data_IF_307356707356
#
_entry.id   IF_307356707356
#
_cell.length_a   1.000
_cell.length_b   1.000
_cell.length_c   1.000
_cell.angle_alpha   90.00
_cell.angle_beta   90.00
_cell.angle_gamma   90.00
#
_symmetry.space_group_name_H-M   'P 1'
#
loop_
_entity.id
_entity.type
_entity.pdbx_description
1 polymer ?
#
# COMPACT_ATOMS: atom_id res chain seq x y z
N UNK A 1 -50.73 -14.11 -19.26
CA UNK A 1 -50.15 -14.60 -18.05
C UNK A 1 -48.24 -14.72 -18.02
N UNK A 2 -48.09 -13.20 -17.78
CA UNK A 2 -46.43 -13.41 -17.99
C UNK A 2 -45.96 -13.25 -16.25
N UNK A 3 -45.54 -14.08 -16.01
CA UNK A 3 -44.83 -14.48 -14.62
C UNK A 3 -43.20 -13.49 -14.67
N UNK A 4 -43.02 -11.99 -14.20
CA UNK A 4 -41.79 -11.24 -13.99
C UNK A 4 -41.61 -12.44 -12.85
N UNK A 5 -40.32 -12.69 -12.83
CA UNK A 5 -39.43 -13.51 -11.77
C UNK A 5 -38.93 -12.06 -11.13
N UNK A 6 -39.14 -11.86 -10.03
CA UNK A 6 -38.44 -10.78 -9.33
C UNK A 6 -37.44 -10.90 -9.26
N UNK A 7 -36.43 -11.13 -9.50
CA UNK A 7 -34.87 -11.61 -8.80
C UNK A 7 -34.34 -9.92 -7.60
N UNK A 8 -34.86 -10.60 -6.65
CA UNK A 8 -34.54 -9.56 -5.12
C UNK A 8 -33.27 -9.22 -5.35
N UNK A 9 -33.14 -7.99 -4.73
CA UNK A 9 -31.75 -7.26 -4.88
C UNK A 9 -30.98 -8.14 -3.98
N UNK A 10 -30.98 -8.75 -3.19
CA UNK A 10 -30.24 -9.49 -2.09
C UNK A 10 -29.45 -10.42 -3.05
N UNK A 11 -30.03 -11.48 -4.04
CA UNK A 11 -28.94 -12.26 -4.69
C UNK A 11 -28.41 -11.55 -5.64
N UNK A 12 -28.76 -10.46 -6.29
CA UNK A 12 -27.59 -9.71 -7.09
C UNK A 12 -26.48 -8.83 -6.46
N UNK A 13 -26.94 -8.55 -4.71
CA UNK A 13 -25.81 -8.12 -3.99
C UNK A 13 -24.55 -9.75 -3.53
N UNK A 14 -25.38 -10.65 -3.34
CA UNK A 14 -24.26 -11.63 -2.50
C UNK A 14 -23.90 -12.40 -4.21
N UNK A 15 -24.33 -12.51 -5.64
CA UNK A 15 -23.08 -12.65 -6.40
C UNK A 15 -22.40 -11.50 -6.61
N UNK A 16 -22.37 -10.64 -6.85
CA UNK A 16 -22.05 -9.17 -6.69
C UNK A 16 -20.40 -9.58 -5.75
N UNK A 17 -20.53 -9.99 -4.10
CA UNK A 17 -19.68 -9.60 -3.08
C UNK A 17 -18.73 -11.26 -3.11
N UNK A 18 -19.34 -12.33 -4.07
CA UNK A 18 -19.19 -13.11 -4.00
C UNK A 18 -18.48 -13.32 -4.90
N UNK A 19 -18.43 -12.72 -6.43
CA UNK A 19 -18.06 -12.31 -7.62
C UNK A 19 -16.46 -11.56 -7.12
N UNK A 20 -16.50 -10.89 -6.69
CA UNK A 20 -15.53 -9.69 -5.85
C UNK A 20 -14.62 -10.55 -5.35
N UNK A 21 -14.93 -10.63 -4.16
CA UNK A 21 -14.28 -11.92 -3.35
C UNK A 21 -13.42 -12.93 -3.85
N UNK A 22 -13.99 -13.75 -4.88
CA UNK A 22 -13.50 -14.50 -6.15
C UNK A 22 -12.81 -13.89 -6.80
N UNK A 23 -12.60 -12.77 -7.34
CA UNK A 23 -11.54 -11.85 -7.72
C UNK A 23 -10.28 -11.40 -6.82
N UNK A 24 -10.14 -11.21 -5.51
CA UNK A 24 -9.68 -11.00 -4.21
C UNK A 24 -8.92 -12.36 -4.19
N UNK A 25 -9.51 -13.57 -4.57
CA UNK A 25 -9.16 -14.71 -4.09
C UNK A 25 -7.79 -15.13 -5.08
N UNK A 26 -8.69 -14.89 -6.73
CA UNK A 26 -7.87 -15.18 -7.77
C UNK A 26 -6.36 -14.30 -7.86
N UNK A 27 -6.22 -12.76 -7.55
CA UNK A 27 -5.40 -12.32 -7.74
C UNK A 27 -4.62 -12.32 -6.55
N UNK A 28 -4.91 -12.97 -5.12
CA UNK A 28 -4.34 -13.66 -4.07
C UNK A 28 -3.49 -14.81 -4.82
N UNK A 29 -3.50 -15.61 -5.86
CA UNK A 29 -2.52 -16.77 -6.43
C UNK A 29 -1.01 -15.95 -6.57
N UNK A 30 -0.59 -16.49 -5.47
CA UNK A 30 0.94 -16.57 -5.26
C UNK A 30 2.04 -15.56 -5.57
N UNK A 31 2.01 -14.43 -5.21
CA UNK A 31 3.53 -13.37 -5.34
C UNK A 31 4.38 -14.92 -4.43
N UNK A 32 5.14 -14.77 -5.28
CA UNK A 32 6.39 -15.77 -5.25
C UNK A 32 7.65 -14.79 -4.56
N UNK A 33 7.93 -14.59 -3.81
CA UNK A 33 9.18 -13.73 -3.59
C UNK A 33 10.58 -14.02 -4.40
N UNK A 34 10.68 -13.12 -5.77
CA UNK A 34 12.27 -12.97 -6.36
C UNK A 34 13.18 -13.73 -5.40
N UNK A 35 14.64 -14.34 -5.87
CA UNK A 35 15.31 -14.94 -4.89
C UNK A 35 16.32 -13.43 -4.31
N UNK A 36 17.66 -13.91 -3.56
CA UNK A 36 18.32 -13.19 -3.71
C UNK A 36 19.06 -12.35 -4.18
N UNK A 37 19.26 -13.00 -5.46
CA UNK A 37 20.15 -12.50 -6.74
C UNK A 37 19.28 -11.72 -7.69
N UNK A 38 17.90 -12.07 -7.85
CA UNK A 38 17.08 -11.59 -8.89
C UNK A 38 16.83 -10.15 -8.23
N UNK A 39 16.54 -10.36 -6.91
CA UNK A 39 16.39 -8.63 -6.30
C UNK A 39 17.41 -8.14 -6.21
N UNK A 40 18.48 -7.93 -5.90
CA UNK A 40 19.93 -7.44 -6.49
C UNK A 40 19.72 -6.97 -7.93
N UNK A 41 19.30 -7.43 -8.60
CA UNK A 41 19.34 -7.45 -10.38
C UNK A 41 18.44 -6.44 -10.82
N UNK A 42 17.15 -6.72 -10.13
CA UNK A 42 16.11 -5.56 -10.21
C UNK A 42 15.94 -4.50 -9.61
N UNK A 43 16.56 -4.54 -8.09
CA UNK A 43 16.23 -3.48 -7.05
C UNK A 43 17.42 -2.56 -7.37
N UNK A 44 17.56 -0.89 -7.24
CA UNK A 44 18.42 0.04 -7.27
C UNK A 44 19.27 -0.31 -5.68
N UNK A 45 20.74 0.20 -5.47
CA UNK A 45 20.88 -0.48 -4.43
C UNK A 45 20.51 0.30 -3.43
N UNK A 46 19.95 1.53 -2.86
CA UNK A 46 18.56 1.81 -1.61
C UNK A 46 17.69 1.28 -1.57
N UNK A 47 16.45 0.48 -2.75
CA UNK A 47 15.76 -0.26 -2.40
C UNK A 47 15.86 -1.76 -2.37
N UNK A 48 17.00 -1.89 -2.56
CA UNK A 48 17.35 -3.30 -2.09
C UNK A 48 18.05 -3.38 -0.54
N UNK A 49 18.92 -2.42 -0.13
CA UNK A 49 19.48 -2.29 1.20
C UNK A 49 17.99 -1.77 2.01
N UNK A 50 17.22 -1.10 1.51
CA UNK A 50 16.03 -0.52 2.54
C UNK A 50 15.41 -1.74 2.80
N UNK A 51 14.75 -2.43 1.69
CA UNK A 51 13.54 -3.67 1.34
C UNK A 51 14.09 -4.73 2.00
N UNK A 52 15.39 -5.28 2.02
CA UNK A 52 15.93 -6.53 2.42
C UNK A 52 16.56 -6.69 3.73
N UNK A 53 17.20 -5.23 3.50
CA UNK A 53 18.65 -4.97 4.81
C UNK A 53 18.08 -4.51 5.66
N UNK A 54 17.00 -3.91 6.00
CA UNK A 54 15.99 -2.68 7.10
C UNK A 54 16.68 -2.03 7.14
N UNK A 55 17.53 -1.01 5.88
CA UNK A 55 18.02 -0.16 6.48
C UNK A 55 16.72 0.79 6.00
N UNK A 56 17.23 2.37 6.34
CA UNK A 56 16.49 3.48 6.25
C UNK A 56 17.09 4.51 5.60
N UNK A 57 16.59 5.02 3.95
CA UNK A 57 17.19 6.26 3.50
C UNK A 57 16.98 7.56 4.00
N UNK A 58 18.68 8.30 3.90
CA UNK A 58 18.20 9.71 4.26
C UNK A 58 16.61 10.35 4.50
N UNK A 59 16.48 10.99 5.57
CA UNK A 59 15.59 12.19 5.44
C UNK A 59 15.19 13.57 4.44
N UNK A 60 14.46 14.03 3.40
CA UNK A 60 14.42 14.55 2.38
C UNK A 60 14.92 14.56 1.41
N UNK A 61 16.01 13.21 1.26
CA UNK A 61 16.21 13.30 0.07
C UNK A 61 16.26 11.64 -0.64
N UNK A 62 14.71 11.45 -0.61
CA UNK A 62 13.80 10.72 -1.47
C UNK A 62 12.92 11.13 -2.16
N UNK A 63 12.16 10.24 -2.89
CA UNK A 63 11.67 10.24 -4.27
C UNK A 63 9.67 11.39 -3.59
N UNK A 64 9.56 10.69 -2.54
CA UNK A 64 8.00 10.73 -2.22
C UNK A 64 7.60 11.43 -0.91
N UNK A 65 8.90 11.67 -0.51
CA UNK A 65 8.39 12.95 1.06
C UNK A 65 7.38 14.16 0.23
N UNK A 66 7.82 14.51 -0.52
CA UNK A 66 6.92 16.11 -0.84
C UNK A 66 6.29 15.57 -2.03
N UNK A 67 5.87 14.28 -2.37
CA UNK A 67 5.12 13.93 -4.02
C UNK A 67 3.76 14.25 -3.24
N UNK A 68 2.69 15.06 -4.05
CA UNK A 68 1.27 15.45 -3.58
C UNK A 68 0.44 14.97 -4.70
N UNK A 69 1.02 14.53 -6.02
CA UNK A 69 0.02 13.78 -6.54
C UNK A 69 -0.76 12.53 -6.22
N UNK A 70 -2.07 12.92 -6.93
CA UNK A 70 -3.12 11.35 -6.20
C UNK A 70 -2.70 10.43 -7.15
N UNK A 71 -2.42 9.00 -6.10
CA UNK A 71 -2.31 7.90 -6.48
C UNK A 71 -2.19 7.04 -5.49
N UNK A 72 -1.60 5.81 -6.10
CA UNK A 72 -1.61 4.78 -4.42
C UNK A 72 0.42 4.20 -4.54
N UNK A 73 0.74 3.71 -3.98
CA UNK A 73 1.99 3.48 -3.30
C UNK A 73 1.78 2.14 -3.36
N UNK A 74 2.76 1.36 -3.95
CA UNK A 74 2.48 0.05 -3.84
C UNK A 74 4.10 -0.25 -3.33
N UNK A 75 4.35 -2.02 -3.16
CA UNK A 75 5.26 -2.15 -2.94
C UNK A 75 5.99 -2.23 -4.04
N UNK A 76 7.60 -2.23 -3.60
CA UNK A 76 8.70 -2.01 -5.45
C UNK A 76 8.87 -3.15 -5.25
N UNK A 77 8.45 -4.50 -4.20
CA UNK A 77 8.96 -5.85 -4.52
C UNK A 77 7.58 -6.63 -5.09
N UNK A 78 6.67 -6.66 -4.59
CA UNK A 78 5.71 -7.15 -4.84
C UNK A 78 4.63 -6.82 -6.19
N UNK A 79 4.70 -5.21 -5.77
CA UNK A 79 3.61 -4.85 -6.46
C UNK A 79 2.65 -5.16 -5.79
N UNK A 80 2.71 -5.24 -4.83
CA UNK A 80 0.75 -5.20 -3.93
C UNK A 80 0.50 -3.77 -3.12
N UNK A 81 -0.70 -3.34 -3.29
CA UNK A 81 -1.00 -1.40 -2.72
C UNK A 81 -1.06 -2.07 -1.06
N UNK A 82 -0.13 -0.85 -1.32
CA UNK A 82 0.05 -0.45 0.69
C UNK A 82 -0.60 0.35 1.11
N UNK A 83 -0.40 2.03 0.45
CA UNK A 83 -0.94 3.71 0.89
C UNK A 83 -1.43 3.83 -0.11
N UNK A 84 -2.47 4.88 0.37
CA UNK A 84 -3.62 5.80 -1.11
C UNK A 84 -2.51 7.30 -0.99
N UNK A 85 -2.38 7.80 -1.39
CA UNK A 85 -2.01 9.55 -1.51
C UNK A 85 -3.14 10.32 -0.63
N UNK A 86 -4.84 9.66 -0.60
CA UNK A 86 -5.62 10.43 0.43
C UNK A 86 -5.38 10.61 1.70
N UNK A 87 -4.63 9.56 2.16
CA UNK A 87 -3.86 9.24 4.04
C UNK A 87 -2.79 9.63 4.13
N UNK A 88 -1.87 10.43 2.99
CA UNK A 88 -0.79 10.79 2.61
C UNK A 88 -0.74 12.48 3.50
N UNK A 89 0.13 12.30 4.23
CA UNK A 89 0.37 13.78 5.52
C UNK A 89 1.86 14.03 5.16
N UNK A 90 2.04 15.59 5.29
CA UNK A 90 3.07 16.44 5.64
C UNK A 90 3.56 15.90 7.53
N UNK A 91 4.38 15.12 7.09
CA UNK A 91 4.57 14.93 9.25
C UNK A 91 6.15 16.14 9.16
N UNK A 92 6.82 16.51 8.49
CA UNK A 92 8.03 17.00 8.56
C UNK A 92 8.52 16.04 9.09
N UNK A 93 8.66 15.09 8.56
CA UNK A 93 9.91 14.54 9.02
C UNK A 93 10.39 13.92 8.08
N UNK A 94 10.53 14.11 7.28
CA UNK A 94 11.27 13.91 5.92
C UNK A 94 11.18 12.77 4.98
N UNK A 95 10.38 11.99 5.79
CA UNK A 95 9.69 10.63 4.71
C UNK A 95 8.48 10.45 4.60
N UNK A 96 7.65 10.07 3.37
CA UNK A 96 6.56 10.47 3.15
C UNK A 96 5.37 9.55 4.26
N UNK A 97 4.96 10.06 4.63
CA UNK A 97 4.31 9.52 5.75
C UNK A 97 2.18 9.40 6.07
N UNK A 98 1.61 8.78 6.38
CA UNK A 98 0.45 7.91 6.09
C UNK A 98 -0.03 7.57 7.48
N UNK A 99 -1.88 8.27 7.91
CA UNK A 99 -2.03 8.12 8.38
C UNK A 99 -2.81 6.78 8.83
N UNK A 100 -2.54 5.74 7.82
CA UNK A 100 -3.38 4.43 7.64
C UNK A 100 -3.11 3.77 6.76
N UNK A 101 -2.89 2.09 6.44
CA UNK A 101 -2.58 1.68 5.06
C UNK A 101 -4.29 2.02 4.61
N UNK A 102 -3.97 1.45 2.59
CA UNK A 102 -4.78 1.62 2.16
C UNK A 102 -5.84 -0.07 2.46
N UNK A 103 -5.09 -1.46 2.25
CA UNK A 103 -5.22 -2.16 2.61
C UNK A 103 -4.72 -2.55 3.72
N UNK A 104 -5.73 -2.76 5.12
CA UNK A 104 -4.89 -3.57 6.61
C UNK A 104 -4.09 -5.01 6.52
N UNK A 105 -4.77 -5.71 5.97
CA UNK A 105 -3.95 -7.11 5.42
C UNK A 105 -2.24 -6.99 4.82
N UNK A 106 -2.69 -5.60 3.79
CA UNK A 106 -1.13 -5.99 2.90
C UNK A 106 -0.16 -5.18 4.39
N UNK A 107 -0.13 -4.77 5.56
CA UNK A 107 0.80 -4.70 6.08
C UNK A 107 1.06 -5.43 7.60
N UNK A 108 2.01 -6.07 7.50
CA UNK A 108 2.09 -6.69 8.91
C UNK A 108 2.96 -5.56 10.34
N UNK A 109 2.98 -5.66 10.90
CA UNK A 109 3.76 -4.59 12.15
C UNK A 109 4.46 -5.75 12.87
N UNK A 110 5.60 -5.39 13.23
CA UNK A 110 6.39 -6.23 14.27
C UNK A 110 7.33 -5.52 15.35
N UNK A 111 7.34 -5.80 16.11
CA UNK A 111 8.05 -4.98 17.61
C UNK A 111 9.56 -5.30 17.26
N UNK A 112 9.97 -3.93 17.09
CA UNK A 112 11.48 -3.52 16.79
C UNK A 112 12.00 -2.88 18.44
N UNK A 113 13.13 -3.53 18.86
CA UNK A 113 13.45 -3.37 20.05
C UNK A 113 15.23 -3.07 19.57
N UNK A 114 15.03 -2.91 18.93
CA UNK A 114 16.86 -2.65 18.54
C UNK A 114 17.44 -1.26 18.89
N UNK A 115 16.50 -0.71 19.06
CA UNK A 115 17.02 1.11 19.46
C UNK A 115 16.40 0.83 21.40
N UNK A 116 16.70 2.12 22.03
CA UNK A 116 16.28 2.72 23.09
C UNK A 116 15.01 3.05 23.23
N UNK A 117 14.36 3.19 22.36
CA UNK A 117 12.83 3.62 21.93
C UNK A 117 12.02 1.95 21.00
N UNK A 118 11.14 1.66 21.79
CA UNK A 118 10.00 0.54 21.51
C UNK A 118 9.53 1.57 19.94
N UNK A 119 10.15 0.73 18.89
CA UNK A 119 9.59 0.75 17.71
C UNK A 119 8.05 -0.05 17.37
N UNK A 120 7.28 0.31 16.44
CA UNK A 120 6.89 -1.06 15.72
C UNK A 120 7.08 -0.98 14.07
N UNK A 121 8.09 -2.26 13.65
CA UNK A 121 8.47 -2.04 12.58
C UNK A 121 7.20 -2.54 11.72
N UNK A 122 6.80 -1.51 9.97
CA UNK A 122 6.11 -1.90 9.05
C UNK A 122 6.97 -2.75 8.28
N UNK A 123 6.01 -4.01 8.09
CA UNK A 123 6.73 -4.67 6.42
C UNK A 123 5.69 -4.94 5.44
N UNK A 124 5.44 -5.17 3.96
CA UNK A 124 4.49 -5.60 3.40
C UNK A 124 4.42 -7.26 3.64
N UNK A 125 2.97 -7.99 3.49
CA UNK A 125 2.44 -9.20 3.75
C UNK A 125 3.60 -9.63 2.24
N UNK A 126 3.47 -9.73 1.01
CA UNK A 126 3.76 -10.34 0.13
C UNK A 126 5.35 -10.52 -0.03
N UNK A 127 5.73 -9.11 -0.11
CA UNK A 127 7.33 -9.22 -0.35
C UNK A 127 8.06 -9.22 0.85
N UNK A 128 7.44 -9.28 2.14
CA UNK A 128 8.41 -9.63 3.59
C UNK A 128 9.09 -8.15 3.57
N UNK A 129 9.04 -7.11 2.43
CA UNK A 129 10.18 -5.92 2.49
C UNK A 129 9.82 -4.88 3.88
N UNK A 130 10.88 -4.80 4.27
CA UNK A 130 10.99 -3.72 5.38
C UNK A 130 10.64 -2.20 4.38
N UNK A 131 9.35 -1.74 5.18
CA UNK A 131 9.07 -0.71 4.99
C UNK A 131 9.45 0.84 5.58
N UNK A 132 9.65 0.63 7.03
CA UNK A 132 9.62 1.37 7.91
C UNK A 132 9.14 1.43 9.38
N UNK A 133 8.03 2.28 9.74
CA UNK A 133 7.99 1.94 11.24
C UNK A 133 6.55 3.16 11.24
N UNK A 134 6.00 2.73 12.34
CA UNK A 134 4.16 2.98 12.51
C UNK A 134 5.05 3.96 14.59
N UNK A 135 4.34 4.99 14.18
CA UNK A 135 4.05 5.69 15.87
C UNK A 135 2.99 6.43 16.38
N UNK A 136 2.60 6.53 17.12
CA UNK A 136 1.30 6.75 17.79
C UNK A 136 1.21 8.67 17.86
N UNK A 137 1.88 9.30 16.72
CA UNK A 137 2.15 10.59 17.12
C UNK A 137 1.55 10.85 15.62
N UNK A 138 0.72 10.69 15.16
CA UNK A 138 0.05 10.82 14.07
C UNK A 138 -1.32 11.74 13.71
N UNK A 139 -1.93 12.46 12.91
CA UNK A 139 -3.06 13.48 13.41
C UNK A 139 -4.20 12.56 13.49
N UNK A 140 -5.15 13.16 14.24
CA UNK A 140 -6.23 12.28 14.03
C UNK A 140 -6.91 11.97 12.61
N UNK A 141 -7.89 10.99 12.88
CA UNK A 141 -8.60 10.50 13.48
C UNK A 141 -7.95 9.45 14.47
N UNK A 142 -7.19 8.37 13.25
CA UNK A 142 -5.64 7.35 13.75
C UNK A 142 -5.17 7.57 14.71
N UNK A 143 -4.93 8.73 15.26
CA UNK A 143 -3.49 9.03 15.79
C UNK A 143 -2.24 8.33 15.44
N UNK A 144 -2.13 7.47 14.34
CA UNK A 144 -1.10 7.03 14.04
C UNK A 144 -0.19 7.53 12.90
N UNK A 145 0.90 7.38 12.66
CA UNK A 145 1.99 8.10 11.44
C UNK A 145 3.12 6.55 10.69
N UNK A 146 2.43 5.99 9.58
CA UNK A 146 2.95 4.82 9.47
C UNK A 146 4.27 5.82 8.09
N UNK A 147 5.27 6.03 8.51
CA UNK A 147 6.56 6.91 8.33
C UNK A 147 7.35 5.79 7.64
N UNK A 148 7.15 5.57 5.89
CA UNK A 148 7.79 4.71 5.18
C UNK A 148 9.27 5.18 4.63
N UNK A 149 10.07 4.63 4.28
CA UNK A 149 10.74 4.66 2.89
C UNK A 149 9.66 4.48 1.65
N UNK A 150 10.60 5.82 0.97
CA UNK A 150 10.52 5.93 -0.66
C UNK A 150 10.82 5.05 -1.46
N UNK A 151 12.56 4.48 -1.03
CA UNK A 151 12.89 3.64 -1.52
C UNK A 151 12.40 2.22 -1.43
N UNK A 152 11.09 1.73 -0.74
CA UNK A 152 10.50 0.77 -0.29
C UNK A 152 8.94 0.70 -1.20
N UNK A 153 9.12 1.62 -2.33
CA UNK A 153 7.73 2.18 -2.66
C UNK A 153 7.80 2.19 -4.07
N UNK A 154 6.49 1.81 -5.25
CA UNK A 154 6.40 2.32 -6.52
C UNK A 154 5.09 3.36 -6.51
N UNK A 155 4.99 4.89 -7.05
CA UNK A 155 3.96 5.08 -7.30
C UNK A 155 3.68 5.03 -8.53
N UNK A 156 2.15 4.99 -8.10
CA UNK A 156 1.54 4.90 -9.76
C UNK A 156 0.42 6.03 -9.48
N UNK A 157 -0.03 6.80 -10.32
CA UNK A 157 -0.73 7.73 -10.13
C UNK A 157 -2.01 7.64 -10.75
N UNK A 158 -2.95 8.03 -10.57
CA UNK A 158 -4.79 7.61 -10.53
C UNK A 158 -4.91 7.22 -12.11
N UNK A 159 -4.40 8.43 -12.95
CA UNK A 159 -4.66 8.37 -14.43
C UNK A 159 -4.31 6.67 -15.13
N UNK A 160 -2.67 6.34 -14.37
CA UNK A 160 -2.13 4.67 -14.91
C UNK A 160 -2.94 3.59 -13.86
N UNK A 161 -3.82 3.98 -13.12
CA UNK A 161 -3.49 2.75 -12.03
C UNK A 161 -4.84 1.72 -13.17
N UNK A 162 -6.04 1.80 -13.90
CA UNK A 162 -6.57 0.41 -14.86
C UNK A 162 -5.35 1.01 -15.77
N UNK A 163 -4.78 1.17 -16.41
CA UNK A 163 -3.51 0.49 -17.49
C UNK A 163 -2.75 -0.61 -16.40
N UNK A 164 -2.29 -0.02 -15.03
CA UNK A 164 -1.02 -1.37 -14.61
C UNK A 164 -1.93 -2.42 -13.71
N UNK A 165 -3.55 -2.54 -13.92
CA UNK A 165 -4.06 -3.74 -13.38
C UNK A 165 -4.23 -3.49 -11.62
N UNK A 166 -4.38 -1.72 -11.11
CA UNK A 166 -4.79 -1.33 -9.95
C UNK A 166 -6.06 -0.40 -10.51
N UNK A 167 -7.06 -1.25 -11.11
CA UNK A 167 -8.32 -0.31 -11.39
C UNK A 167 -9.46 -0.50 -10.39
N UNK A 168 -9.23 -1.85 -9.11
CA UNK A 168 -10.24 -1.29 -8.09
C UNK A 168 -10.13 -0.71 -7.01
N UNK A 169 -9.06 -0.20 -7.62
CA UNK A 169 -8.92 1.13 -6.30
C UNK A 169 -9.25 2.65 -6.77
N UNK A 170 -9.77 2.48 -7.61
CA UNK A 170 -10.00 4.30 -8.74
C UNK A 170 -11.36 4.44 -7.79
N UNK A 171 -12.75 3.55 -7.31
CA UNK A 171 -13.43 4.72 -6.69
C UNK A 171 -13.38 4.99 -5.47
N UNK A 172 -12.14 4.81 -4.85
CA UNK A 172 -11.28 5.62 -3.71
C UNK A 172 -11.37 7.12 -4.21
N UNK A 173 -10.75 7.18 -5.36
CA UNK A 173 -10.30 8.45 -5.79
C UNK A 173 -11.58 9.85 -6.28
N UNK A 174 -12.40 8.84 -6.97
CA UNK A 174 -13.53 9.26 -7.65
C UNK A 174 -14.32 9.95 -6.83
N UNK A 175 -14.45 9.24 -5.56
CA UNK A 175 -15.34 10.04 -4.18
C UNK A 175 -14.76 11.33 -3.84
N UNK A 176 -13.92 11.76 -4.04
CA UNK A 176 -13.33 12.45 -3.89
C UNK A 176 -13.08 13.82 -4.95
N UNK A 177 -13.28 13.35 -5.75
CA UNK A 177 -13.25 13.86 -7.09
C UNK A 177 -11.44 14.56 -7.87
N UNK A 178 -10.68 13.35 -7.31
CA UNK A 178 -9.24 13.12 -7.55
C UNK A 178 -9.26 12.41 -9.31
N UNK A 179 -10.40 11.96 -9.82
CA UNK A 179 -10.53 11.19 -10.72
C UNK A 179 -11.54 11.48 -11.32
N UNK A 180 -11.91 11.76 -12.85
CA UNK A 180 -12.70 11.66 -13.25
C UNK A 180 -13.13 10.85 -14.86
#
# INVERSE_FOLDING_TARGET
MSRFISFTAAAIMLVTAALTAALTAETALAFTKPSQVDLKAQLSPIQYAVTQEDRTEPPYRNRYWNLKTHGIYVDVVSGEVLFSSLDKYDSNTGWPSFTRPLVDEAIVERDDSLLFIQRTEVRSLNGDSHLGHVFPDGPAPTGLRYCINSAALRFVAVKNMEAEGYGAFLPAFESVGAYN
#
